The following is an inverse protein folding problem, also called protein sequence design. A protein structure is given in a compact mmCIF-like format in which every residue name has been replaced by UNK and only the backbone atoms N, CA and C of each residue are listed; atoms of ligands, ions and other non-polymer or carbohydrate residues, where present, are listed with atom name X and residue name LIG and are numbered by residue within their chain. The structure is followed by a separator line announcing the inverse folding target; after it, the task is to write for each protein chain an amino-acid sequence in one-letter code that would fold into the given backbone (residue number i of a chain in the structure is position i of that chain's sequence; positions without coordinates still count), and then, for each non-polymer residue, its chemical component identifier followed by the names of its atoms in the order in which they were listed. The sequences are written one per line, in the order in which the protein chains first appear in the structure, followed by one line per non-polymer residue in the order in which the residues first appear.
data_IF_077451310657
#
_entry.id   IF_077451310657
#
_cell.length_a   1.000
_cell.length_b   1.000
_cell.length_c   1.000
_cell.angle_alpha   90.00
_cell.angle_beta   90.00
_cell.angle_gamma   90.00
#
_symmetry.space_group_name_H-M   'P 1'
#
loop_
_entity.id
_entity.type
_entity.pdbx_description
1 polymer ?
#
# COMPACT_ATOMS: atom_id res chain seq x y z
N UNK A 1 44.12 1.02 -46.51
CA UNK A 1 42.47 0.84 -46.26
C UNK A 1 42.27 0.40 -44.84
N UNK A 2 43.04 -0.05 -43.78
CA UNK A 2 42.54 -0.12 -42.58
C UNK A 2 42.56 0.65 -41.54
N UNK A 3 43.43 1.57 -41.98
CA UNK A 3 43.56 2.79 -40.26
C UNK A 3 42.49 3.96 -40.94
N UNK A 4 41.93 3.85 -42.23
CA UNK A 4 40.95 4.47 -42.12
C UNK A 4 39.40 4.47 -42.08
N UNK A 5 39.68 3.07 -42.11
CA UNK A 5 38.14 2.51 -41.49
C UNK A 5 38.16 2.06 -39.47
N UNK A 6 39.78 2.03 -39.08
CA UNK A 6 39.74 2.42 -37.71
C UNK A 6 39.45 3.76 -37.14
N UNK A 7 39.79 4.65 -37.69
CA UNK A 7 39.73 6.18 -37.47
C UNK A 7 37.95 6.79 -38.03
N UNK A 8 37.59 6.46 -38.62
CA UNK A 8 35.83 6.26 -39.26
C UNK A 8 35.11 5.53 -38.11
N UNK A 9 35.84 4.09 -37.42
CA UNK A 9 34.82 3.56 -36.35
C UNK A 9 35.05 4.09 -34.43
N UNK A 10 36.32 4.81 -34.69
CA UNK A 10 36.32 5.65 -33.43
C UNK A 10 35.77 7.02 -33.54
N UNK A 11 35.39 7.83 -34.69
CA UNK A 11 35.12 9.16 -34.99
C UNK A 11 33.35 8.71 -34.60
N UNK A 12 32.65 7.99 -34.60
CA UNK A 12 31.46 7.55 -34.51
C UNK A 12 31.33 6.67 -32.65
N UNK A 13 32.47 6.23 -32.18
CA UNK A 13 31.81 6.01 -30.71
C UNK A 13 32.37 6.73 -29.69
N UNK A 14 32.82 7.89 -30.21
CA UNK A 14 32.84 8.61 -29.03
C UNK A 14 32.31 10.18 -28.78
N UNK A 15 31.09 10.30 -29.70
CA UNK A 15 30.37 11.42 -29.34
C UNK A 15 29.30 10.80 -28.15
N UNK A 16 29.34 10.48 -27.00
CA UNK A 16 28.11 10.47 -25.30
C UNK A 16 27.56 11.64 -26.02
N UNK A 17 26.33 12.33 -26.36
CA UNK A 17 25.73 13.24 -26.92
C UNK A 17 25.56 13.67 -25.45
N UNK A 18 25.63 14.96 -25.09
CA UNK A 18 25.58 15.68 -23.56
C UNK A 18 23.99 15.22 -23.52
N UNK A 19 23.17 15.19 -24.15
CA UNK A 19 21.85 15.01 -23.81
C UNK A 19 21.77 13.27 -23.09
N UNK A 20 22.51 12.49 -23.37
CA UNK A 20 22.79 11.33 -23.00
C UNK A 20 23.11 11.08 -21.51
N UNK A 21 24.19 12.29 -21.05
CA UNK A 21 24.49 12.34 -19.39
C UNK A 21 23.53 13.01 -18.71
N UNK A 22 23.06 13.63 -20.02
CA UNK A 22 22.00 15.05 -18.84
C UNK A 22 20.53 13.75 -19.16
N UNK A 23 20.07 13.03 -19.83
CA UNK A 23 18.89 12.10 -19.81
C UNK A 23 19.25 11.01 -18.82
N UNK A 24 20.17 10.55 -18.52
CA UNK A 24 21.12 9.77 -17.52
C UNK A 24 20.80 10.04 -15.91
N UNK A 25 21.24 11.67 -15.91
CA UNK A 25 20.95 12.34 -14.74
C UNK A 25 19.52 12.48 -14.32
N UNK A 26 18.93 12.77 -15.38
CA UNK A 26 17.41 13.24 -15.07
C UNK A 26 16.60 11.88 -14.63
N UNK A 27 16.92 10.52 -15.25
CA UNK A 27 16.58 9.96 -14.98
C UNK A 27 17.28 8.98 -13.33
N UNK A 28 18.06 8.97 -12.98
CA UNK A 28 18.83 9.06 -11.92
C UNK A 28 18.29 10.15 -11.09
N UNK A 29 18.16 11.07 -11.32
CA UNK A 29 17.19 12.16 -9.91
C UNK A 29 15.74 11.80 -9.78
N UNK A 30 15.16 11.21 -10.77
CA UNK A 30 13.80 10.75 -10.74
C UNK A 30 13.81 9.26 -9.69
N UNK A 31 14.78 8.43 -10.13
CA UNK A 31 14.12 7.05 -9.69
C UNK A 31 15.03 7.17 -8.52
N UNK A 32 16.13 8.17 -7.75
CA UNK A 32 16.40 8.54 -6.46
C UNK A 32 15.14 9.85 -5.46
N UNK A 33 14.71 10.43 -6.13
CA UNK A 33 13.66 11.25 -5.68
C UNK A 33 12.04 9.82 -5.24
N UNK A 34 11.94 9.62 -5.89
CA UNK A 34 10.94 8.06 -5.74
C UNK A 34 10.90 6.83 -4.63
N UNK A 35 12.61 7.23 -4.72
CA UNK A 35 13.01 6.45 -3.58
C UNK A 35 13.08 6.80 -2.18
N UNK A 36 13.53 7.88 -1.86
CA UNK A 36 12.90 8.76 -1.32
C UNK A 36 12.10 9.29 -0.25
N UNK A 37 10.83 9.32 -1.79
CA UNK A 37 9.29 9.36 -1.20
C UNK A 37 9.24 7.91 -0.45
N UNK A 38 9.65 6.74 -1.07
CA UNK A 38 9.02 5.36 -0.59
C UNK A 38 9.58 5.53 0.56
N UNK A 39 10.50 5.81 1.15
CA UNK A 39 11.30 5.80 2.42
C UNK A 39 10.26 6.51 3.65
N UNK A 40 9.55 7.87 2.92
CA UNK A 40 9.39 8.77 3.86
C UNK A 40 7.78 8.74 4.17
N UNK A 41 7.17 8.14 2.64
CA UNK A 41 5.90 7.71 2.95
C UNK A 41 5.20 6.91 4.33
N UNK A 42 5.76 5.88 4.97
CA UNK A 42 5.25 5.48 6.17
C UNK A 42 5.23 6.61 7.42
N UNK A 43 6.18 7.36 7.38
CA UNK A 43 6.41 8.46 8.52
C UNK A 43 5.62 9.59 8.54
N UNK A 44 4.96 9.68 7.24
CA UNK A 44 4.02 10.61 7.39
C UNK A 44 3.00 10.37 7.38
N UNK A 45 2.63 9.20 8.02
CA UNK A 45 0.92 8.24 8.35
C UNK A 45 1.38 8.22 9.39
N UNK A 46 0.63 9.33 10.07
CA UNK A 46 0.21 9.14 11.62
C UNK A 46 -0.64 7.77 11.43
N UNK A 47 -0.16 6.39 11.91
CA UNK A 47 -0.62 5.24 12.00
C UNK A 47 -1.67 5.26 13.26
N UNK A 48 -1.60 6.23 14.47
CA UNK A 48 -2.92 6.08 16.21
C UNK A 48 -3.74 6.83 15.25
N UNK A 49 -3.38 7.99 14.55
CA UNK A 49 -4.84 8.70 13.89
C UNK A 49 -5.70 8.35 13.22
N UNK A 50 -5.16 7.89 12.44
CA UNK A 50 -6.05 6.96 11.14
C UNK A 50 -6.88 5.37 11.90
N UNK A 51 -6.12 4.44 12.72
CA UNK A 51 -6.46 3.83 13.75
C UNK A 51 -7.97 4.05 14.60
N UNK A 52 -7.63 5.08 15.05
CA UNK A 52 -9.13 5.55 16.13
C UNK A 52 -10.27 5.89 14.87
N UNK A 53 -9.29 6.50 13.44
CA UNK A 53 -10.56 7.02 12.58
C UNK A 53 -11.98 6.12 12.17
N UNK A 54 -10.73 4.94 12.20
CA UNK A 54 -11.43 4.14 11.35
C UNK A 54 -12.24 3.41 12.48
N UNK A 55 -11.79 2.82 13.57
CA UNK A 55 -11.97 2.56 14.37
C UNK A 55 -13.70 3.35 15.11
N UNK A 56 -13.97 4.59 14.80
CA UNK A 56 -14.84 5.36 15.31
C UNK A 56 -15.80 5.18 14.17
N UNK A 57 -15.27 5.40 12.93
CA UNK A 57 -15.95 5.05 11.70
C UNK A 57 -16.93 3.50 11.93
N UNK A 58 -16.53 2.51 11.87
CA UNK A 58 -17.10 0.85 12.20
C UNK A 58 -17.51 1.04 13.50
N UNK A 59 -17.48 1.86 14.46
CA UNK A 59 -18.57 1.94 15.97
C UNK A 59 -19.54 2.87 15.45
N UNK A 60 -19.43 3.61 14.71
CA UNK A 60 -20.82 4.62 14.08
C UNK A 60 -21.42 3.76 13.04
N UNK A 61 -21.37 3.05 12.34
CA UNK A 61 -21.67 2.45 11.53
C UNK A 61 -22.32 0.91 11.35
N UNK A 62 -21.81 0.23 12.55
CA UNK A 62 -21.88 -1.45 12.74
C UNK A 62 -22.01 -1.03 14.20
N UNK A 63 -21.86 -0.46 14.90
CA UNK A 63 -22.45 -0.23 16.76
C UNK A 63 -20.97 -0.99 17.28
N UNK A 64 -20.57 -1.63 16.74
CA UNK A 64 -19.05 -3.00 17.51
C UNK A 64 -17.91 -1.95 17.30
N UNK A 65 -17.35 -2.70 18.31
CA UNK A 65 -16.09 -2.01 19.14
C UNK A 65 -14.98 -2.39 17.68
N UNK A 66 -13.97 -1.95 16.99
CA UNK A 66 -13.00 -2.23 16.12
C UNK A 66 -11.78 -2.32 16.89
N UNK A 67 -11.00 -3.19 17.19
CA UNK A 67 -9.27 -2.90 17.30
C UNK A 67 -8.67 -3.11 16.35
N UNK A 68 -7.37 -2.52 16.02
CA UNK A 68 -6.23 -2.80 15.23
C UNK A 68 -5.00 -2.58 15.89
N UNK A 69 -3.92 -3.95 15.30
CA UNK A 69 -3.02 -4.29 16.16
C UNK A 69 -2.05 -2.64 15.27
N UNK A 70 -1.00 -2.59 16.16
CA UNK A 70 0.31 -1.64 15.85
C UNK A 70 0.74 -1.93 14.21
N UNK A 71 0.90 -2.96 14.22
CA UNK A 71 1.34 -3.87 12.87
C UNK A 71 1.04 -3.03 11.49
N UNK A 72 1.11 -1.75 11.24
CA UNK A 72 0.70 -1.66 9.47
C UNK A 72 2.29 -1.47 8.82
N UNK A 73 1.87 -2.25 7.49
CA UNK A 73 2.70 -2.22 6.62
C UNK A 73 1.93 -1.52 5.23
N UNK A 74 3.31 -0.66 4.35
CA UNK A 74 3.04 -0.32 3.55
C UNK A 74 3.41 -0.82 2.42
N UNK A 75 3.36 -1.73 1.19
CA UNK A 75 3.51 -1.82 0.10
C UNK A 75 3.35 -0.96 -1.44
N UNK A 76 4.47 -0.78 -2.32
CA UNK A 76 4.68 0.34 -3.02
C UNK A 76 5.28 -0.42 -4.40
N UNK A 77 4.70 -0.36 -5.17
CA UNK A 77 4.72 -0.97 -6.41
C UNK A 77 4.80 -2.55 -6.77
N UNK A 78 4.11 -3.02 -7.93
CA UNK A 78 3.29 -2.26 -8.99
C UNK A 78 2.14 -1.70 -8.58
N UNK A 79 1.29 -2.19 -7.54
CA UNK A 79 0.26 -1.56 -7.03
C UNK A 79 0.80 -0.87 -5.38
N UNK A 80 -0.18 0.22 -4.77
CA UNK A 80 -0.25 0.56 -3.66
C UNK A 80 -1.13 -0.14 -2.64
N UNK A 81 -0.43 -1.15 -1.57
CA UNK A 81 -1.40 -2.12 -0.37
C UNK A 81 -1.14 -1.16 0.89
N UNK A 82 -1.97 -1.55 1.40
CA UNK A 82 -1.52 -1.56 2.85
C UNK A 82 -2.51 -2.98 3.55
N UNK A 83 -1.59 -3.17 4.39
CA UNK A 83 -1.32 -4.27 5.33
C UNK A 83 -1.50 -3.61 6.97
N UNK A 84 -2.86 -4.60 7.42
CA UNK A 84 -2.70 -4.44 8.89
C UNK A 84 -3.20 -5.74 9.64
N UNK A 85 -2.38 -5.68 10.71
CA UNK A 85 -2.23 -7.09 11.08
C UNK A 85 -3.22 -7.40 12.29
N UNK A 86 -2.75 -7.77 13.47
CA UNK A 86 -3.97 -8.86 14.37
C UNK A 86 -5.33 -7.45 14.36
N UNK A 87 -6.52 -8.01 13.81
CA UNK A 87 -7.67 -6.97 13.92
C UNK A 87 -8.80 -8.08 14.58
N UNK A 88 -9.42 -7.20 15.70
CA UNK A 88 -10.31 -7.85 16.06
C UNK A 88 -11.79 -7.15 16.13
N UNK A 89 -12.83 -7.62 15.67
CA UNK A 89 -14.11 -6.89 15.84
C UNK A 89 -15.13 -7.37 17.17
N UNK A 90 -15.30 -6.76 17.80
CA UNK A 90 -16.13 -6.54 19.19
C UNK A 90 -17.31 -6.53 19.42
N UNK A 91 -18.55 -7.37 19.93
CA UNK A 91 -20.18 -6.96 19.39
C UNK A 91 -20.23 -6.03 20.32
N UNK A 92 -21.07 -5.49 20.23
CA UNK A 92 -22.37 -4.33 21.27
C UNK A 92 -22.25 -4.92 22.33
N UNK A 93 -21.87 -3.47 23.53
CA UNK A 93 -21.94 -4.16 24.69
C UNK A 93 -23.18 -5.18 25.42
N UNK A 94 -22.71 -5.42 26.31
CA UNK A 94 -23.33 -6.91 26.71
C UNK A 94 -24.20 -7.77 25.33
N UNK A 95 -23.33 -8.15 24.55
CA UNK A 95 -23.51 -9.35 23.62
C UNK A 95 -22.42 -10.43 24.15
N UNK A 96 -22.99 -11.65 24.29
CA UNK A 96 -21.53 -12.73 24.20
C UNK A 96 -22.44 -13.93 22.82
N UNK A 97 -20.84 -14.07 22.33
CA UNK A 97 -19.48 -13.98 22.63
C UNK A 97 -18.85 -12.55 22.03
N UNK A 98 -18.21 -12.05 23.25
CA UNK A 98 -17.57 -10.42 23.38
C UNK A 98 -16.86 -10.34 21.73
N UNK A 99 -16.17 -11.40 21.40
CA UNK A 99 -15.44 -11.14 19.91
C UNK A 99 -16.54 -11.86 18.90
N UNK A 100 -17.04 -10.97 17.98
CA UNK A 100 -17.43 -11.39 16.93
C UNK A 100 -16.56 -11.95 15.31
N UNK A 101 -15.59 -11.07 15.24
CA UNK A 101 -14.99 -11.48 14.39
C UNK A 101 -13.00 -11.34 14.74
N UNK A 102 -12.46 -12.31 14.60
CA UNK A 102 -10.74 -11.99 14.59
C UNK A 102 -10.34 -12.34 13.28
N UNK A 103 -9.22 -11.63 12.84
CA UNK A 103 -8.04 -12.02 11.75
C UNK A 103 -7.04 -11.64 12.15
N UNK A 104 -6.04 -12.72 11.75
CA UNK A 104 -4.72 -12.42 11.79
C UNK A 104 -4.24 -10.90 10.98
N UNK A 105 -4.37 -10.80 9.89
CA UNK A 105 -4.16 -10.10 9.11
C UNK A 105 -4.95 -9.57 7.65
N UNK A 106 -5.26 -8.34 8.02
CA UNK A 106 -5.71 -7.75 6.38
C UNK A 106 -5.26 -6.96 5.27
N UNK A 107 -5.25 -7.68 3.88
CA UNK A 107 -4.08 -6.53 3.21
C UNK A 107 -5.66 -5.94 2.10
N UNK A 108 -5.21 -4.67 1.38
CA UNK A 108 -5.74 -4.09 0.61
C UNK A 108 -5.04 -3.14 0.08
N UNK A 109 -5.53 -3.74 -1.41
CA UNK A 109 -4.43 -3.52 -2.80
C UNK A 109 -5.31 -2.05 -3.62
N UNK A 110 -4.51 -1.47 -3.72
CA UNK A 110 -5.38 -0.27 -4.78
C UNK A 110 -4.79 -0.31 -6.28
N UNK A 111 -4.64 -0.11 -7.29
CA UNK A 111 -3.88 0.41 -8.47
C UNK A 111 -3.26 1.88 -8.67
N UNK A 112 -2.60 1.13 -8.96
CA UNK A 112 -0.79 2.52 -8.82
C UNK A 112 -1.76 3.45 -10.14
N UNK A 113 -2.05 3.25 -11.53
CA UNK A 113 -2.62 4.55 -12.49
C UNK A 113 -3.48 4.96 -11.65
N UNK A 114 -4.47 4.43 -11.38
CA UNK A 114 -5.67 5.03 -10.86
C UNK A 114 -5.13 5.95 -10.11
N UNK A 115 -4.35 6.07 -8.62
CA UNK A 115 -3.90 7.13 -7.83
C UNK A 115 -3.49 8.25 -8.67
N UNK A 116 -2.70 7.88 -9.18
CA UNK A 116 -1.81 9.29 -9.91
C UNK A 116 -3.01 9.90 -10.90
N UNK A 117 -4.25 9.39 -11.15
CA UNK A 117 -5.56 10.73 -11.45
C UNK A 117 -6.29 10.94 -10.68
N UNK A 118 -6.04 10.46 -8.94
CA UNK A 118 -6.49 10.83 -8.04
C UNK A 118 -8.04 9.90 -7.89
N UNK A 119 -7.94 8.89 -8.63
CA UNK A 119 -9.39 7.98 -8.44
C UNK A 119 -8.68 7.17 -7.55
N UNK A 120 -9.64 6.34 -6.96
CA UNK A 120 -9.31 5.29 -5.56
C UNK A 120 -10.02 3.93 -6.33
N UNK A 121 -9.17 2.93 -6.70
CA UNK A 121 -9.61 1.33 -7.47
C UNK A 121 -9.29 0.62 -6.76
N UNK A 122 -9.67 -0.06 -5.52
CA UNK A 122 -9.42 -1.61 -5.20
C UNK A 122 -9.42 -2.64 -6.08
N UNK A 123 -8.21 -3.01 -5.98
CA UNK A 123 -7.73 -4.00 -6.94
C UNK A 123 -8.40 -5.37 -6.04
N UNK A 124 -7.77 -5.84 -4.91
CA UNK A 124 -7.74 -6.73 -4.07
C UNK A 124 -8.25 -6.64 -2.74
N UNK A 125 -9.11 -6.91 -1.87
CA UNK A 125 -8.72 -7.32 -0.66
C UNK A 125 -8.54 -8.71 -0.21
N UNK A 126 -7.47 -9.26 1.07
CA UNK A 126 -6.85 -10.39 1.17
C UNK A 126 -7.19 -10.40 2.74
N UNK A 127 -7.84 -11.22 3.54
CA UNK A 127 -8.42 -11.56 4.66
C UNK A 127 -7.04 -12.95 4.97
N UNK A 128 -6.80 -13.17 6.14
CA UNK A 128 -6.05 -14.29 6.38
C UNK A 128 -6.54 -14.19 8.12
N UNK A 129 -6.46 -15.87 8.25
CA UNK A 129 -6.73 -16.61 9.68
C UNK A 129 -8.52 -16.17 9.78
N UNK A 130 -9.40 -15.30 9.06
CA UNK A 130 -10.54 -15.11 9.74
C UNK A 130 -11.44 -16.08 10.45
N UNK A 131 -11.96 -15.70 11.34
CA UNK A 131 -12.96 -15.94 12.63
C UNK A 131 -13.61 -15.71 13.09
N UNK A 132 -14.49 -16.13 12.94
CA UNK A 132 -16.54 -15.44 12.74
C UNK A 132 -17.35 -16.19 13.92
N UNK A 133 -17.64 -15.35 14.63
CA UNK A 133 -18.11 -15.72 15.90
C UNK A 133 -19.70 -15.42 15.33
N UNK A 134 -21.10 -16.16 14.63
CA UNK A 134 -22.32 -15.50 14.32
C UNK A 134 -23.04 -16.53 15.07
N UNK A 135 -24.11 -15.14 15.58
CA UNK A 135 -25.13 -15.52 16.09
C UNK A 135 -26.64 -15.94 15.07
N UNK A 136 -27.38 -16.73 14.90
CA UNK A 136 -28.13 -16.88 14.36
C UNK A 136 -29.50 -16.10 15.47
N UNK A 137 -30.07 -15.32 14.94
CA UNK A 137 -31.28 -14.67 15.35
C UNK A 137 -32.26 -15.28 15.79
N UNK A 138 -33.86 -14.65 16.45
CA UNK A 138 -34.67 -15.52 16.53
C UNK A 138 -35.59 -15.88 15.68
N UNK A 139 -35.18 -15.29 13.95
CA UNK A 139 -35.97 -15.21 12.81
C UNK A 139 -35.04 -16.70 11.85
N UNK A 140 -34.03 -17.29 12.55
CA UNK A 140 -33.53 -18.07 11.86
C UNK A 140 -32.61 -17.32 10.60
N UNK A 141 -32.07 -16.25 10.48
CA UNK A 141 -31.22 -15.31 10.00
C UNK A 141 -30.39 -14.93 10.31
#
# INVERSE_FOLDING_TARGET
MAVYLSILVYHYAMHIPKIIKITTLIIGAAVALLAVAVVIAPFLIDSDTYRKEIAHYVKETTGRTLTIGDDIGLSLFPWVGFTLGHITLENQAHVSPRVFASLDEASIKVKLMPLLEQRVEVDRIVLHGLKLHLRIDEQGV
#
